data_IF_250695746577
#
_entry.id   IF_250695746577
#
_cell.length_a   1.000
_cell.length_b   1.000
_cell.length_c   1.000
_cell.angle_alpha   90.00
_cell.angle_beta   90.00
_cell.angle_gamma   90.00
#
_symmetry.space_group_name_H-M   'P 1'
#
loop_
_entity.id
_entity.type
_entity.pdbx_description
1 polymer ?
#
# COMPACT_ATOMS: atom_id res chain seq x y z
N UNK A 1 -30.17 -21.67 53.93
CA UNK A 1 -30.24 -21.09 53.03
C UNK A 1 -29.40 -20.33 52.50
N UNK A 2 -29.29 -21.49 51.61
CA UNK A 2 -29.17 -20.78 49.96
C UNK A 2 -29.19 -19.53 49.76
N UNK A 3 -28.19 -18.73 49.02
CA UNK A 3 -28.20 -18.61 47.28
C UNK A 3 -26.59 -18.38 47.10
N UNK A 4 -26.66 -19.18 46.00
CA UNK A 4 -25.21 -19.39 45.12
C UNK A 4 -25.99 -18.32 43.65
N UNK A 5 -25.31 -18.47 43.26
CA UNK A 5 -25.50 -17.72 41.59
C UNK A 5 -25.20 -15.82 41.38
N UNK A 6 -24.52 -15.09 40.63
CA UNK A 6 -23.61 -15.99 39.04
C UNK A 6 -22.74 -15.18 38.91
N UNK A 7 -21.45 -15.66 38.02
CA UNK A 7 -20.78 -15.11 37.34
C UNK A 7 -21.33 -14.34 36.05
N UNK A 8 -20.83 -13.59 35.70
CA UNK A 8 -20.52 -12.22 34.62
C UNK A 8 -19.78 -12.05 33.83
N UNK A 9 -18.73 -13.10 32.80
CA UNK A 9 -17.89 -12.41 32.72
C UNK A 9 -17.36 -11.05 31.73
N UNK A 10 -16.53 -10.45 31.77
CA UNK A 10 -16.28 -9.68 30.71
C UNK A 10 -14.76 -9.70 30.55
N UNK A 11 -14.24 -11.30 30.12
CA UNK A 11 -12.95 -11.23 29.36
C UNK A 11 -13.58 -10.26 27.90
N UNK A 12 -13.28 -9.15 27.89
CA UNK A 12 -12.92 -8.65 27.13
C UNK A 12 -11.98 -8.92 26.32
N UNK A 13 -11.81 -9.62 25.15
CA UNK A 13 -10.64 -10.13 24.52
C UNK A 13 -10.85 -8.84 23.54
N UNK A 14 -9.83 -7.92 24.14
CA UNK A 14 -8.93 -7.27 22.87
C UNK A 14 -8.38 -8.28 22.12
N UNK A 15 -9.44 -8.68 20.93
CA UNK A 15 -9.08 -8.64 19.60
C UNK A 15 -8.32 -7.56 18.79
N UNK A 16 -6.88 -7.49 19.21
CA UNK A 16 -5.84 -6.57 18.41
C UNK A 16 -5.97 -7.21 17.35
N UNK A 17 -7.25 -6.50 16.49
CA UNK A 17 -6.89 -6.09 15.05
C UNK A 17 -5.45 -6.85 14.41
N UNK A 18 -4.98 -7.92 14.39
CA UNK A 18 -3.35 -7.78 13.92
C UNK A 18 -3.39 -7.14 12.87
N UNK A 19 -3.29 -5.51 12.67
CA UNK A 19 -2.29 -5.16 11.53
C UNK A 19 -1.07 -5.78 11.35
N UNK A 20 -1.23 -6.96 10.49
CA UNK A 20 -0.37 -7.78 9.96
C UNK A 20 0.25 -7.03 8.51
N UNK A 21 0.92 -6.16 8.44
CA UNK A 21 1.94 -6.01 7.32
C UNK A 21 2.39 -7.08 7.03
N UNK A 22 2.89 -7.41 5.39
CA UNK A 22 3.41 -8.90 5.29
C UNK A 22 4.62 -8.40 6.01
N UNK A 23 5.35 -9.61 6.24
CA UNK A 23 7.01 -9.21 5.99
C UNK A 23 7.76 -9.02 4.96
N UNK A 24 8.57 -7.99 5.48
CA UNK A 24 9.84 -7.64 3.93
C UNK A 24 9.99 -8.89 3.15
N UNK A 25 10.42 -10.09 3.61
CA UNK A 25 10.98 -11.17 3.13
C UNK A 25 9.54 -11.81 1.91
N UNK A 26 8.42 -11.44 2.26
CA UNK A 26 6.86 -11.64 1.71
C UNK A 26 6.92 -10.70 0.51
N UNK A 27 7.08 -9.23 0.62
CA UNK A 27 7.36 -8.24 -0.44
C UNK A 27 8.47 -8.55 -0.97
N UNK A 28 9.55 -9.16 -0.94
CA UNK A 28 10.11 -9.57 -2.22
C UNK A 28 9.71 -10.14 -3.00
N UNK A 29 9.25 -11.55 -2.43
CA UNK A 29 8.61 -12.39 -3.24
C UNK A 29 7.74 -12.26 -4.11
N UNK A 30 6.87 -11.27 -3.83
CA UNK A 30 6.28 -10.72 -4.82
C UNK A 30 6.69 -9.38 -5.66
N UNK A 31 7.46 -8.27 -5.43
CA UNK A 31 8.41 -8.18 -6.26
C UNK A 31 9.26 -8.55 -7.33
N UNK A 32 9.39 -9.76 -7.40
CA UNK A 32 10.11 -11.03 -8.19
C UNK A 32 8.72 -11.51 -9.11
N UNK A 33 7.81 -11.53 -8.42
CA UNK A 33 6.66 -12.02 -9.67
C UNK A 33 6.98 -11.32 -11.11
N UNK A 34 6.76 -12.22 -11.99
CA UNK A 34 6.83 -12.06 -13.51
C UNK A 34 6.19 -10.78 -13.96
N UNK A 35 6.60 -10.22 -14.56
CA UNK A 35 6.47 -8.51 -15.38
C UNK A 35 5.13 -9.41 -16.61
N UNK A 36 4.57 -8.84 -17.15
CA UNK A 36 3.13 -8.77 -18.08
C UNK A 36 3.18 -7.43 -18.53
N UNK A 37 2.91 -7.64 -20.05
CA UNK A 37 2.51 -6.27 -20.85
C UNK A 37 1.13 -6.01 -21.10
N UNK A 38 1.33 -5.21 -20.50
CA UNK A 38 -0.52 -4.52 -20.43
C UNK A 38 -0.55 -3.08 -21.21
N UNK A 39 -2.27 -2.68 -21.26
CA UNK A 39 -2.07 -1.38 -22.01
C UNK A 39 -2.55 -0.13 -20.90
N UNK A 40 -2.14 0.68 -21.05
CA UNK A 40 -2.35 2.15 -20.01
C UNK A 40 -3.17 3.00 -21.03
N UNK A 41 -4.17 3.12 -20.22
CA UNK A 41 -5.82 3.25 -20.80
C UNK A 41 -5.34 5.44 -19.89
N UNK A 42 -6.48 6.40 -20.44
CA UNK A 42 -6.16 7.47 -19.81
C UNK A 42 -6.63 7.51 -18.25
N UNK A 43 -5.70 8.19 -17.57
CA UNK A 43 -5.85 8.79 -16.30
C UNK A 43 -7.85 8.85 -15.89
N UNK A 44 -7.66 8.50 -14.82
CA UNK A 44 -9.27 8.89 -14.26
C UNK A 44 -9.11 9.63 -12.88
N UNK A 45 -10.17 10.06 -12.40
CA UNK A 45 -10.86 11.06 -10.80
C UNK A 45 -10.30 9.46 -10.54
N UNK A 46 -9.90 9.62 -8.90
CA UNK A 46 -10.22 8.86 -8.28
C UNK A 46 -10.60 9.23 -6.86
N UNK A 47 -11.77 9.02 -5.71
CA UNK A 47 -11.81 9.21 -4.48
C UNK A 47 -10.44 9.12 -3.84
N UNK A 48 -10.37 9.68 -2.73
CA UNK A 48 -8.92 9.77 -1.93
C UNK A 48 -8.90 8.37 -0.97
N UNK A 49 -8.38 7.84 -0.43
CA UNK A 49 -8.31 6.96 0.59
C UNK A 49 -9.07 6.97 1.63
N UNK A 50 -9.34 8.33 2.06
CA UNK A 50 -9.84 8.24 3.27
C UNK A 50 -11.41 8.81 2.88
N UNK A 51 -11.68 8.76 1.91
CA UNK A 51 -13.17 8.90 1.47
C UNK A 51 -13.84 7.90 1.61
N UNK A 52 -14.95 8.00 2.07
CA UNK A 52 -16.32 6.75 2.12
C UNK A 52 -16.31 5.88 0.47
N UNK A 53 -16.44 6.56 -0.29
CA UNK A 53 -16.70 5.96 -1.76
C UNK A 53 -15.07 5.47 -2.50
N UNK A 54 -14.31 5.22 -1.41
CA UNK A 54 -12.94 4.82 -2.36
C UNK A 54 -12.99 3.03 -2.50
N UNK A 55 -12.29 2.73 -3.37
CA UNK A 55 -12.55 0.98 -3.16
C UNK A 55 -12.45 0.20 -1.68
N UNK A 56 -13.85 -0.63 -1.51
CA UNK A 56 -13.08 -1.33 0.05
C UNK A 56 -11.96 -2.17 -0.11
N UNK A 57 -11.69 -2.94 -1.31
CA UNK A 57 -10.42 -3.83 -1.28
C UNK A 57 -9.21 -2.56 -0.44
N UNK A 58 -9.10 -1.84 -1.43
CA UNK A 58 -8.14 -0.51 -1.45
C UNK A 58 -7.77 -0.22 -0.03
N UNK A 59 -9.06 0.38 0.73
CA UNK A 59 -9.27 0.33 2.24
C UNK A 59 -8.83 -0.37 3.27
N UNK A 60 -9.05 -1.86 2.75
CA UNK A 60 -8.03 -3.04 3.55
C UNK A 60 -7.49 -3.30 3.36
N UNK A 61 -6.68 -2.91 2.48
CA UNK A 61 -5.14 -3.43 2.58
C UNK A 61 -4.15 -2.14 3.11
N UNK A 62 -4.77 -0.72 2.91
CA UNK A 62 -3.92 0.38 3.77
C UNK A 62 -4.21 0.09 4.95
N UNK A 63 -5.51 -0.58 5.18
CA UNK A 63 -5.36 -0.82 7.12
C UNK A 63 -4.50 -2.03 7.87
N UNK A 64 -4.33 -3.13 6.70
CA UNK A 64 -3.35 -4.08 6.99
C UNK A 64 -2.66 -3.39 6.80
N UNK A 65 -1.60 -2.68 5.79
CA UNK A 65 -0.21 -2.32 6.27
C UNK A 65 -0.24 -1.75 7.60
N UNK A 66 -0.99 -0.84 8.22
CA UNK A 66 -0.78 0.33 9.49
C UNK A 66 -1.52 1.21 9.69
N UNK A 67 -1.91 1.75 8.20
CA UNK A 67 -2.50 3.02 8.23
C UNK A 67 -3.43 3.64 8.55
N UNK A 68 -3.84 4.74 9.09
CA UNK A 68 -5.11 4.91 10.03
C UNK A 68 -5.83 6.00 8.50
N UNK A 69 -6.95 5.49 8.14
CA UNK A 69 -7.46 6.39 7.17
C UNK A 69 -8.04 7.88 7.14
N UNK A 70 -7.86 8.23 8.73
CA UNK A 70 -8.79 9.10 9.27
C UNK A 70 -7.39 10.03 9.30
N UNK A 71 -6.27 9.37 9.18
CA UNK A 71 -4.78 10.77 9.23
C UNK A 71 -4.66 12.01 8.54
N UNK A 72 -4.94 12.96 8.64
CA UNK A 72 -4.89 14.43 7.96
C UNK A 72 -3.59 14.16 7.49
N UNK A 73 -2.62 13.68 7.28
CA UNK A 73 -1.89 13.54 7.08
C UNK A 73 -0.95 12.56 5.92
N UNK A 74 -2.13 12.00 5.16
CA UNK A 74 -2.42 11.53 3.66
C UNK A 74 -2.06 12.81 2.90
N UNK A 75 -1.80 12.74 1.98
CA UNK A 75 -1.27 13.15 0.45
C UNK A 75 -1.64 12.56 -1.16
N UNK A 76 -2.43 12.77 -1.71
CA UNK A 76 -2.89 12.35 -2.94
C UNK A 76 -3.04 13.07 -4.20
N UNK A 77 -3.14 12.59 -5.37
CA UNK A 77 -3.25 13.81 -6.30
C UNK A 77 -5.03 13.58 -6.59
N UNK A 78 -5.42 12.30 -5.93
CA UNK A 78 -6.93 12.00 -6.27
C UNK A 78 -7.20 11.57 -7.85
N UNK A 79 -5.99 11.00 -8.51
CA UNK A 79 -5.23 11.00 -9.86
C UNK A 79 -5.30 9.43 -9.77
N UNK A 80 -5.62 8.65 -10.23
CA UNK A 80 -5.50 7.02 -10.71
C UNK A 80 -5.07 6.91 -12.01
N UNK A 81 -3.86 5.86 -12.43
CA UNK A 81 -3.41 5.34 -13.50
C UNK A 81 -4.35 4.34 -13.78
N UNK A 82 -5.30 4.33 -15.15
CA UNK A 82 -5.79 3.37 -15.76
C UNK A 82 -5.24 2.20 -16.17
N UNK A 83 -5.07 1.22 -15.97
CA UNK A 83 -4.76 -0.15 -16.74
C UNK A 83 -5.58 -1.10 -16.93
N UNK A 84 -5.43 -1.47 -18.18
CA UNK A 84 -6.11 -3.18 -18.83
C UNK A 84 -5.39 -4.00 -18.95
N UNK A 85 -5.75 -4.77 -18.43
CA UNK A 85 -4.40 -5.98 -18.65
C UNK A 85 -5.97 -7.49 -18.85
N UNK A 86 -5.55 -8.22 -19.80
CA UNK A 86 -6.57 -8.96 -20.44
C UNK A 86 -7.84 -8.66 -20.45
N UNK A 87 -9.00 -8.97 -19.62
CA UNK A 87 -10.33 -8.24 -20.00
C UNK A 87 -10.58 -6.94 -18.30
N UNK A 88 -9.28 -7.25 -17.81
CA UNK A 88 -9.85 -6.36 -16.49
C UNK A 88 -9.20 -5.33 -16.68
N UNK A 89 -9.60 -4.28 -15.50
CA UNK A 89 -9.53 -2.83 -15.57
C UNK A 89 -9.11 -2.98 -14.01
N UNK A 90 -7.82 -2.12 -14.50
CA UNK A 90 -7.49 -1.95 -12.59
C UNK A 90 -6.77 -0.62 -12.65
N UNK A 91 -6.56 0.14 -11.45
CA UNK A 91 -6.26 1.15 -10.99
C UNK A 91 -5.14 1.49 -10.03
N UNK A 92 -4.06 2.00 -10.97
CA UNK A 92 -3.02 2.53 -9.38
C UNK A 92 -3.30 3.67 -9.16
N UNK A 93 -2.90 3.78 -7.83
CA UNK A 93 -3.19 4.77 -6.90
C UNK A 93 -1.72 5.07 -6.39
N UNK A 94 -1.12 5.98 -5.82
CA UNK A 94 -0.13 6.99 -5.17
C UNK A 94 -1.05 7.75 -4.54
N UNK A 95 -0.35 7.54 -3.11
CA UNK A 95 -0.71 8.43 -1.82
C UNK A 95 1.02 8.59 -1.08
N UNK A 96 1.24 9.76 -0.13
CA UNK A 96 2.79 9.88 0.99
C UNK A 96 1.81 10.35 1.71
N UNK A 97 2.47 10.21 3.43
CA UNK A 97 2.49 10.96 4.53
C UNK A 97 3.32 11.85 4.53
N UNK A 98 2.52 12.85 4.56
CA UNK A 98 3.46 14.48 5.03
C UNK A 98 4.80 14.33 5.67
N UNK A 99 4.74 13.47 6.70
CA UNK A 99 5.93 14.34 7.81
C UNK A 99 6.66 13.14 7.68
N UNK A 100 6.63 11.61 7.68
CA UNK A 100 7.73 10.60 7.21
C UNK A 100 7.74 9.99 5.86
N UNK A 101 7.40 10.71 4.46
CA UNK A 101 7.43 10.51 3.48
C UNK A 101 7.59 8.77 2.95
N UNK A 102 6.49 8.25 4.24
CA UNK A 102 6.11 6.77 3.90
C UNK A 102 4.93 7.06 2.70
N UNK A 103 5.25 6.42 1.80
CA UNK A 103 4.28 6.28 0.32
C UNK A 103 4.01 5.05 0.41
N UNK A 104 2.79 4.65 -0.50
CA UNK A 104 1.63 4.19 -0.60
C UNK A 104 1.82 3.72 -2.21
N UNK A 105 1.84 2.60 -2.83
CA UNK A 105 1.74 2.07 -4.35
C UNK A 105 0.69 1.12 -4.53
N UNK A 106 -0.30 1.26 -4.73
CA UNK A 106 -1.66 0.52 -4.68
C UNK A 106 -2.07 0.35 -6.03
N UNK A 107 -2.51 -1.22 -6.31
CA UNK A 107 -3.49 -1.23 -7.05
C UNK A 107 -4.55 -2.35 -6.71
N UNK A 108 -5.98 -1.59 -7.36
CA UNK A 108 -6.89 -2.44 -7.15
C UNK A 108 -7.97 -2.10 -8.30
N UNK A 109 -8.86 -3.46 -8.21
CA UNK A 109 -10.26 -3.41 -8.63
C UNK A 109 -11.39 -3.98 -8.18
N UNK A 110 -12.65 -4.19 -8.64
CA UNK A 110 -13.34 -4.24 -7.94
C UNK A 110 -13.41 -5.57 -7.17
N UNK A 111 -12.88 -6.46 -7.19
CA UNK A 111 -12.40 -7.57 -6.66
C UNK A 111 -11.49 -8.02 -5.46
N UNK A 112 -10.27 -7.09 -5.73
CA UNK A 112 -8.95 -7.23 -4.98
C UNK A 112 -8.28 -5.93 -4.76
N UNK A 113 -7.28 -5.68 -4.04
CA UNK A 113 -6.42 -5.20 -4.29
C UNK A 113 -5.09 -5.41 -3.55
N UNK A 114 -3.99 -4.66 -4.27
CA UNK A 114 -2.61 -5.02 -3.23
C UNK A 114 -1.72 -3.91 -3.34
N UNK A 115 -0.83 -3.71 -2.27
CA UNK A 115 -0.03 -2.36 -2.37
C UNK A 115 1.67 -2.59 -1.48
N UNK A 116 2.54 -1.54 -2.03
CA UNK A 116 3.54 -1.88 -1.25
C UNK A 116 4.06 -0.04 -0.67
N UNK A 117 4.13 -0.20 0.09
CA UNK A 117 4.52 0.86 1.43
C UNK A 117 5.94 0.49 1.80
N UNK A 118 6.35 2.12 1.13
CA UNK A 118 7.95 2.20 1.50
C UNK A 118 7.97 3.18 2.89
N UNK A 119 8.17 2.98 4.23
CA UNK A 119 9.03 4.18 5.06
C UNK A 119 10.57 4.32 4.83
N UNK A 120 10.90 5.52 4.59
CA UNK A 120 12.26 5.81 4.72
C UNK A 120 12.93 5.05 6.08
N UNK A 121 14.21 4.40 6.35
CA UNK A 121 14.45 3.79 7.22
C UNK A 121 15.65 4.92 7.98
N UNK A 122 14.77 5.76 8.93
CA UNK A 122 15.93 6.78 9.53
C UNK A 122 16.62 6.19 10.76
N UNK A 123 17.19 4.81 10.95
CA UNK A 123 18.55 4.58 11.57
C UNK A 123 19.34 4.69 10.71
N UNK A 124 19.24 4.34 9.64
CA UNK A 124 20.69 4.62 8.62
C UNK A 124 21.08 5.77 7.70
N UNK A 125 19.99 6.64 8.49
CA UNK A 125 20.35 8.02 7.93
C UNK A 125 21.52 8.79 8.60
N UNK A 126 22.81 9.75 8.18
CA UNK A 126 23.48 9.99 8.65
C UNK A 126 23.30 11.10 9.47
N UNK A 127 23.98 11.97 10.33
CA UNK A 127 23.52 12.84 11.11
C UNK A 127 23.44 14.49 10.51
N UNK A 128 24.17 14.33 9.38
CA UNK A 128 23.91 15.50 8.44
C UNK A 128 22.78 15.53 7.75
N UNK A 129 21.65 14.58 7.88
CA UNK A 129 20.31 14.24 7.32
C UNK A 129 20.47 13.81 5.49
N UNK A 130 19.96 14.02 4.52
CA UNK A 130 19.97 13.70 3.42
C UNK A 130 19.34 14.62 2.53
N UNK A 131 19.52 14.53 1.08
CA UNK A 131 19.25 15.36 0.10
C UNK A 131 18.43 14.69 -0.92
N UNK A 132 17.57 15.30 -1.79
CA UNK A 132 16.56 14.93 -3.06
C UNK A 132 17.58 13.95 -4.39
N UNK A 133 18.95 13.96 -4.18
CA UNK A 133 19.89 13.08 -4.94
C UNK A 133 20.34 11.77 -4.19
N UNK A 134 19.79 11.51 -2.97
CA UNK A 134 20.15 10.27 -2.10
C UNK A 134 18.86 8.87 -2.09
N UNK A 135 19.66 7.87 -2.24
CA UNK A 135 18.81 6.54 -2.42
C UNK A 135 19.08 6.09 -0.60
N UNK A 136 17.53 6.59 -0.51
CA UNK A 136 17.62 5.86 0.73
C UNK A 136 17.06 4.21 0.93
N UNK A 137 17.34 3.41 2.19
CA UNK A 137 16.84 2.63 2.31
C UNK A 137 15.46 2.31 3.08
N UNK A 138 14.33 1.70 3.12
CA UNK A 138 13.08 1.80 3.73
C UNK A 138 12.66 0.10 4.14
N UNK A 139 11.95 0.54 5.00
CA UNK A 139 10.88 -0.48 5.83
C UNK A 139 10.30 -0.74 4.90
N UNK A 140 10.36 -1.53 3.70
CA UNK A 140 9.01 -2.70 2.92
C UNK A 140 8.00 -2.99 3.83
N UNK A 141 6.69 -2.77 3.30
CA UNK A 141 5.49 -3.31 3.99
C UNK A 141 4.55 -3.71 2.61
N UNK A 142 4.37 -4.51 2.90
CA UNK A 142 2.74 -5.02 1.79
C UNK A 142 1.63 -5.46 2.34
N UNK A 143 0.95 -5.73 1.16
CA UNK A 143 -0.49 -6.32 1.64
C UNK A 143 -1.22 -6.15 0.84
N UNK A 144 -1.72 -7.63 0.31
CA UNK A 144 -3.27 -8.14 -0.70
C UNK A 144 -4.15 -8.34 -0.01
N UNK A 145 -5.43 -8.30 -0.33
CA UNK A 145 -7.14 -8.45 -0.51
C UNK A 145 -7.15 -9.05 -1.25
N UNK A 146 -8.54 -10.06 -1.23
CA UNK A 146 -8.64 -10.82 -2.60
C UNK A 146 -8.31 -11.58 -3.18
N UNK A 147 -8.92 -12.06 -4.51
CA UNK A 147 -8.19 -13.17 -5.37
C UNK A 147 -7.63 -13.09 -6.48
N UNK A 148 -7.88 -12.10 -6.73
CA UNK A 148 -7.06 -11.97 -7.80
C UNK A 148 -5.74 -11.75 -8.10
N UNK A 149 -5.14 -12.72 -8.81
CA UNK A 149 -3.87 -13.19 -9.33
C UNK A 149 -2.65 -12.55 -9.81
N UNK A 150 -3.41 -12.35 -10.95
CA UNK A 150 -2.56 -11.13 -11.86
C UNK A 150 -2.18 -9.69 -11.09
N UNK A 151 -2.85 -9.09 -9.92
CA UNK A 151 -2.70 -7.95 -9.48
C UNK A 151 -1.41 -7.15 -9.24
N UNK A 152 -0.25 -8.56 -8.99
CA UNK A 152 1.26 -8.28 -8.13
C UNK A 152 1.76 -7.79 -9.62
N UNK A 153 1.83 -8.85 -10.57
CA UNK A 153 2.86 -8.77 -11.62
C UNK A 153 2.08 -7.45 -12.73
N UNK A 154 0.65 -7.29 -12.35
CA UNK A 154 0.72 -5.65 -13.20
C UNK A 154 1.26 -4.84 -12.29
N UNK A 155 0.92 -4.44 -11.22
CA UNK A 155 1.38 -3.58 -10.53
C UNK A 155 2.98 -3.34 -10.44
N UNK A 156 3.91 -4.48 -10.67
CA UNK A 156 5.24 -4.75 -10.72
C UNK A 156 5.59 -3.72 -12.32
N UNK A 157 4.60 -4.54 -13.45
CA UNK A 157 5.01 -3.73 -14.82
C UNK A 157 5.11 -2.52 -14.78
N UNK A 158 3.97 -2.22 -14.43
CA UNK A 158 3.33 -0.37 -14.18
C UNK A 158 4.45 0.23 -13.51
N UNK A 159 4.76 0.11 -12.39
CA UNK A 159 6.10 0.62 -11.62
C UNK A 159 6.99 0.35 -12.52
N UNK A 160 7.95 -0.80 -13.23
CA UNK A 160 8.99 -0.51 -13.56
C UNK A 160 9.05 -0.07 -14.92
N UNK A 161 7.83 0.12 -15.53
CA UNK A 161 7.84 0.46 -17.13
C UNK A 161 7.14 2.24 -17.04
N UNK A 162 6.41 2.64 -15.91
CA UNK A 162 5.91 4.13 -15.90
C UNK A 162 6.43 5.30 -14.47
N UNK A 163 7.43 4.31 -13.80
CA UNK A 163 8.38 5.16 -13.03
C UNK A 163 9.46 5.12 -13.52
N UNK A 164 10.33 5.59 -12.13
CA UNK A 164 11.80 5.55 -12.13
C UNK A 164 12.18 5.10 -11.12
N UNK A 165 11.02 4.05 -10.40
CA UNK A 165 11.57 3.17 -9.10
C UNK A 165 11.93 1.41 -10.04
N UNK A 166 13.42 1.65 -10.16
CA UNK A 166 13.85 0.22 -10.25
C UNK A 166 14.24 -1.35 -9.13
N UNK A 167 14.46 -0.01 -7.66
CA UNK A 167 14.54 -0.79 -6.45
C UNK A 167 13.13 -0.67 -5.55
N UNK A 168 12.23 -1.20 -5.01
CA UNK A 168 11.10 -1.50 -3.99
C UNK A 168 11.97 -1.04 -2.85
N UNK A 169 13.41 -1.73 -2.53
CA UNK A 169 13.71 -1.15 -1.30
C UNK A 169 14.69 0.12 -1.08
N UNK A 170 14.52 0.49 -2.48
CA UNK A 170 14.82 2.14 -2.37
C UNK A 170 14.03 3.12 -2.30
N UNK A 171 14.35 4.45 -2.27
CA UNK A 171 13.75 5.72 -1.99
C UNK A 171 14.87 6.55 -2.79
N UNK A 172 13.93 7.19 -3.50
CA UNK A 172 14.14 8.77 -3.74
C UNK A 172 13.46 9.84 -3.74
N UNK A 173 13.98 10.88 -3.27
CA UNK A 173 12.76 12.00 -3.58
C UNK A 173 12.69 12.21 -4.66
N UNK A 174 12.99 12.28 -5.51
CA UNK A 174 12.83 12.32 -6.77
C UNK A 174 12.05 11.01 -7.32
N UNK A 175 11.53 10.04 -6.70
CA UNK A 175 10.82 9.25 -7.51
C UNK A 175 9.46 9.60 -8.49
N UNK A 176 9.06 9.49 -9.32
CA UNK A 176 8.26 10.35 -10.06
C UNK A 176 7.18 9.05 -10.41
N UNK A 177 5.83 9.38 -10.02
CA UNK A 177 5.31 8.45 -10.74
C UNK A 177 4.63 9.65 -12.16
N UNK A 178 4.40 8.98 -13.09
CA UNK A 178 4.02 9.98 -14.45
C UNK A 178 3.36 10.71 -14.11
#
# INVERSE_FOLDING_TARGET
>A
MRIAQVLIGSLVLFQSVSLYAESAKQCLKYWNEPVVQFELLKDTQCPHVWEDNFNPHGKKVVEKIGFNLKNNNWMSAGICSHIKYKKNNYYIYWADMKHNKTDLIMIFNDNAAFSYSREIDRTKISDSGYTDKDVLDVNLSCAKVGSDSDLISVLNSYILKETNIKNIYKYQIADWFK
#
